data_IF_269486527486
#
_entry.id   IF_269486527486
#
_cell.length_a   1.000
_cell.length_b   1.000
_cell.length_c   1.000
_cell.angle_alpha   90.00
_cell.angle_beta   90.00
_cell.angle_gamma   90.00
#
_symmetry.space_group_name_H-M   'P 1'
#
loop_
_entity.id
_entity.type
_entity.pdbx_description
1 polymer ?
#
# COMPACT_ATOMS: atom_id res chain seq x y z
N UNK A 1 -3.25 -2.38 0.83
CA UNK A 1 -4.29 -3.10 -0.46
C UNK A 1 -3.67 -3.12 -1.45
N UNK A 2 -3.01 -2.17 -2.14
CA UNK A 2 -2.56 -2.70 -3.37
C UNK A 2 -1.71 -2.92 -3.78
N UNK A 3 -0.90 -3.37 -3.08
CA UNK A 3 0.02 -4.51 -2.80
C UNK A 3 -0.01 -5.93 -2.95
N UNK A 4 -1.04 -6.08 -2.26
CA UNK A 4 -1.36 -7.08 -1.73
C UNK A 4 -3.07 -7.97 -3.06
N UNK A 5 -4.05 -6.23 -3.56
CA UNK A 5 -4.82 -6.83 -4.82
C UNK A 5 -3.74 -7.52 -5.74
N UNK A 6 -2.86 -6.51 -5.99
CA UNK A 6 -1.22 -7.15 -7.39
C UNK A 6 -0.63 -8.41 -7.08
N UNK A 7 -0.29 -8.34 -6.33
CA UNK A 7 0.35 -9.29 -5.61
C UNK A 7 0.26 -10.72 -4.60
N UNK A 8 -0.79 -10.45 -4.28
CA UNK A 8 -1.23 -11.95 -3.29
C UNK A 8 -1.06 -11.18 -2.14
N UNK A 9 -1.83 -12.55 -1.02
CA UNK A 9 -1.63 -12.21 0.14
C UNK A 9 -0.34 -11.79 1.06
N UNK A 10 -0.09 -10.79 2.27
CA UNK A 10 1.26 -11.03 3.07
C UNK A 10 0.94 -12.22 3.85
N UNK A 11 2.13 -12.92 3.83
CA UNK A 11 2.37 -14.06 4.62
C UNK A 11 3.76 -13.21 6.26
N UNK A 12 4.08 -12.72 6.24
CA UNK A 12 5.27 -12.66 7.58
C UNK A 12 5.33 -10.72 7.12
N UNK A 13 5.17 -10.42 8.29
CA UNK A 13 5.50 -8.61 8.62
C UNK A 13 6.32 -8.76 9.72
N UNK A 14 7.40 -7.74 9.44
CA UNK A 14 8.15 -7.08 10.39
C UNK A 14 8.16 -5.66 9.71
N UNK A 15 8.31 -4.41 11.01
CA UNK A 15 7.81 -3.21 11.32
C UNK A 15 8.42 -2.30 12.36
N UNK A 16 8.94 -1.26 11.61
CA UNK A 16 9.82 -0.54 12.98
C UNK A 16 8.50 1.36 12.83
N UNK A 17 8.26 1.71 13.72
CA UNK A 17 7.72 2.94 13.51
C UNK A 17 8.49 3.98 14.49
N UNK A 18 8.12 5.31 14.36
CA UNK A 18 8.80 6.12 15.06
C UNK A 18 7.59 7.52 15.21
N UNK A 19 7.99 8.50 16.21
CA UNK A 19 7.26 9.85 16.56
C UNK A 19 8.78 10.49 15.80
N UNK A 20 8.66 11.27 15.28
CA UNK A 20 10.03 12.20 15.11
C UNK A 20 9.48 13.23 15.53
N UNK A 21 8.29 13.94 15.44
CA UNK A 21 8.09 15.40 15.61
C UNK A 21 6.55 15.32 17.20
N UNK A 22 6.99 15.18 17.88
CA UNK A 22 6.90 14.60 19.19
C UNK A 22 5.58 15.73 19.63
N UNK A 23 5.98 16.78 19.40
CA UNK A 23 4.88 17.95 19.38
C UNK A 23 4.39 18.73 18.42
N UNK A 24 3.31 19.09 17.93
CA UNK A 24 2.57 19.94 16.92
C UNK A 24 1.82 20.39 17.16
N UNK A 25 1.53 22.23 16.88
CA UNK A 25 0.21 22.84 16.88
C UNK A 25 -0.97 22.07 16.31
N UNK A 26 -1.68 22.40 17.26
CA UNK A 26 -3.58 22.21 17.01
C UNK A 26 -4.21 24.06 16.65
N UNK A 27 -5.55 23.78 15.77
CA UNK A 27 -6.01 24.53 15.49
C UNK A 27 -5.96 25.91 15.55
N UNK A 28 -5.73 25.69 17.33
CA UNK A 28 -5.55 26.98 18.54
C UNK A 28 -4.11 27.24 18.08
N UNK A 29 -3.44 26.98 17.92
CA UNK A 29 -1.99 27.10 17.90
C UNK A 29 -0.71 26.69 18.97
N UNK A 30 -1.90 25.69 20.11
CA UNK A 30 -1.51 25.38 20.89
C UNK A 30 -0.39 23.89 20.63
N UNK A 31 0.45 23.68 21.59
CA UNK A 31 1.37 22.42 21.26
C UNK A 31 0.90 21.31 21.69
N UNK A 32 0.41 20.52 21.28
CA UNK A 32 0.02 19.01 21.94
C UNK A 32 0.77 17.86 21.23
N UNK A 33 0.56 17.33 22.08
CA UNK A 33 1.46 15.84 21.89
C UNK A 33 1.23 15.10 21.15
N UNK A 34 2.06 14.36 20.36
CA UNK A 34 1.58 13.31 19.48
C UNK A 34 1.89 11.76 19.41
N UNK A 35 1.01 11.07 19.72
CA UNK A 35 1.07 9.74 20.14
C UNK A 35 1.07 8.45 19.11
N UNK A 36 0.93 9.08 17.59
CA UNK A 36 0.61 8.35 16.86
C UNK A 36 2.01 8.62 15.80
N UNK A 37 2.60 7.79 15.38
CA UNK A 37 4.04 7.55 13.96
C UNK A 37 3.83 8.57 13.21
N UNK A 38 4.37 8.59 12.72
CA UNK A 38 4.70 9.80 11.94
C UNK A 38 5.61 9.49 10.55
N UNK A 39 6.47 8.28 11.10
CA UNK A 39 7.31 7.47 10.62
C UNK A 39 7.01 5.29 9.97
N UNK A 40 6.80 5.33 9.95
CA UNK A 40 6.96 3.78 9.18
C UNK A 40 7.80 2.90 8.48
N UNK A 41 8.84 2.03 8.47
CA UNK A 41 9.30 1.08 7.64
C UNK A 41 8.79 -0.47 8.24
N UNK A 42 8.60 -1.10 7.01
CA UNK A 42 7.58 -2.30 7.14
C UNK A 42 8.23 -3.06 5.80
N UNK A 43 8.88 -4.38 6.35
CA UNK A 43 9.16 -5.45 5.57
C UNK A 43 8.14 -6.86 5.96
N UNK A 44 7.79 -6.91 4.29
CA UNK A 44 7.43 -7.94 4.22
C UNK A 44 7.06 -9.34 3.41
N UNK A 45 6.78 -10.08 3.88
CA UNK A 45 6.67 -11.01 2.31
C UNK A 45 5.47 -11.57 2.15
N UNK A 46 5.40 -11.74 0.58
CA UNK A 46 3.92 -12.45 0.16
C UNK A 46 3.85 -14.01 0.23
N UNK A 47 2.26 -14.19 -0.08
CA UNK A 47 2.32 -16.12 -0.63
C UNK A 47 3.34 -16.65 -1.30
N UNK A 48 3.46 -15.49 -1.55
CA UNK A 48 3.86 -15.87 -3.41
C UNK A 48 5.43 -15.62 -3.18
N UNK A 49 6.18 -15.90 -2.24
CA UNK A 49 7.60 -15.37 -1.78
C UNK A 49 8.12 -14.26 -2.30
N UNK A 50 7.44 -13.20 -2.62
CA UNK A 50 7.92 -11.93 -3.09
C UNK A 50 8.26 -11.29 -1.57
N UNK A 51 9.02 -10.43 -1.35
CA UNK A 51 9.63 -9.35 -0.49
C UNK A 51 9.32 -7.96 -1.07
N UNK A 52 8.78 -7.11 -0.22
CA UNK A 52 8.34 -5.89 -0.36
C UNK A 52 8.65 -5.26 0.83
N UNK A 53 9.30 -3.87 0.35
CA UNK A 53 9.83 -2.69 1.67
C UNK A 53 8.72 -1.89 1.41
N UNK A 54 7.86 -1.43 2.48
CA UNK A 54 7.11 -0.18 2.35
C UNK A 54 7.65 0.75 3.11
N UNK A 55 7.72 1.93 2.51
CA UNK A 55 7.93 3.01 3.62
C UNK A 55 6.86 4.49 3.73
N UNK A 56 6.45 4.68 4.74
CA UNK A 56 5.61 5.70 4.58
C UNK A 56 5.98 6.90 6.23
N UNK A 57 6.13 8.24 5.52
CA UNK A 57 6.33 9.10 6.11
C UNK A 57 5.76 10.20 6.08
N UNK A 58 5.41 10.98 7.04
CA UNK A 58 5.07 12.87 6.85
C UNK A 58 6.21 13.70 6.94
N UNK A 59 7.48 13.21 7.45
CA UNK A 59 8.51 13.83 8.20
C UNK A 59 9.43 13.99 6.88
N UNK A 60 8.95 13.03 5.63
CA UNK A 60 10.26 13.85 4.56
C UNK A 60 10.20 14.51 4.11
N UNK A 61 11.38 15.59 3.96
CA UNK A 61 11.07 17.04 3.14
C UNK A 61 11.47 16.64 1.91
N UNK A 62 11.42 16.99 0.82
CA UNK A 62 11.96 17.06 -0.56
C UNK A 62 11.49 15.79 -1.12
N UNK A 63 10.68 15.09 -1.30
CA UNK A 63 10.06 13.44 -1.21
C UNK A 63 10.04 13.43 -2.77
N UNK A 64 10.57 12.66 -3.60
CA UNK A 64 9.53 12.08 -4.81
C UNK A 64 7.96 11.83 -5.07
N UNK A 65 7.30 11.65 -3.96
CA UNK A 65 6.23 11.16 -3.52
C UNK A 65 6.00 10.03 -3.45
N UNK A 66 4.75 9.21 -3.87
CA UNK A 66 4.60 8.10 -3.93
C UNK A 66 4.89 7.55 -5.17
N UNK A 67 5.68 6.18 -4.70
CA UNK A 67 6.52 5.50 -6.04
C UNK A 67 6.34 4.00 -5.65
N UNK A 68 6.01 3.07 -6.54
CA UNK A 68 6.01 2.11 -6.62
C UNK A 68 7.22 1.42 -7.40
N UNK A 69 7.87 0.51 -7.06
CA UNK A 69 9.01 -0.26 -7.79
C UNK A 69 8.22 -1.78 -7.86
N UNK A 70 8.41 -2.65 -8.97
CA UNK A 70 8.24 -4.12 -8.53
C UNK A 70 9.07 -4.39 -9.72
N UNK A 71 10.30 -5.43 -9.09
CA UNK A 71 11.18 -5.73 -9.74
C UNK A 71 10.97 -7.47 -9.52
N UNK A 72 10.96 -7.88 -10.89
CA UNK A 72 10.46 -9.15 -11.41
C UNK A 72 11.44 -9.83 -12.30
N UNK A 73 11.83 -10.70 -12.44
CA UNK A 73 12.75 -12.03 -13.01
C UNK A 73 13.16 -11.75 -14.73
N UNK A 74 11.97 -11.29 -15.58
CA UNK A 74 11.33 -10.74 -16.74
C UNK A 74 11.94 -9.10 -16.60
N UNK A 75 11.63 -8.18 -15.64
CA UNK A 75 11.53 -6.90 -16.34
C UNK A 75 11.15 -6.30 -14.97
N UNK A 76 10.93 -4.90 -14.89
CA UNK A 76 10.61 -3.91 -13.90
C UNK A 76 9.40 -2.97 -13.98
N UNK A 77 8.87 -2.61 -13.00
CA UNK A 77 7.42 -2.09 -13.51
C UNK A 77 8.02 -0.75 -12.32
N UNK A 78 7.21 0.44 -12.92
CA UNK A 78 7.12 1.73 -11.89
C UNK A 78 6.12 2.48 -12.11
N UNK A 79 5.80 2.71 -10.85
CA UNK A 79 4.60 3.46 -10.89
C UNK A 79 4.60 5.21 -9.96
N UNK A 80 4.41 5.75 -10.78
CA UNK A 80 4.95 7.38 -10.10
C UNK A 80 3.78 7.77 -9.45
N UNK A 81 4.26 9.30 -8.83
CA UNK A 81 2.84 9.84 -8.29
C UNK A 81 1.80 10.12 -8.70
N UNK A 82 1.86 10.45 -9.94
CA UNK A 82 1.03 11.00 -11.25
C UNK A 82 -0.01 9.66 -11.62
N UNK A 83 0.43 8.24 -11.05
CA UNK A 83 -0.11 7.02 -11.43
C UNK A 83 0.39 6.42 -12.57
N UNK A 84 1.20 7.38 -13.43
CA UNK A 84 2.05 7.02 -14.61
C UNK A 84 2.48 5.54 -14.30
N UNK A 85 2.82 4.36 -15.06
CA UNK A 85 3.05 3.40 -15.13
C UNK A 85 3.86 3.30 -16.40
N UNK A 86 5.33 2.72 -16.08
CA UNK A 86 6.20 2.37 -16.95
C UNK A 86 7.04 1.29 -16.52
N UNK A 87 7.25 0.69 -17.77
CA UNK A 87 7.60 -0.98 -17.61
C UNK A 87 9.31 -1.00 -18.70
N UNK A 88 9.81 -1.97 -18.38
CA UNK A 88 10.99 -2.45 -19.06
C UNK A 88 11.06 -3.79 -18.76
N UNK A 89 11.84 -4.85 -19.85
CA UNK A 89 11.98 -5.76 -19.79
C UNK A 89 13.72 -6.25 -19.70
N UNK A 90 13.76 -7.24 -19.13
CA UNK A 90 15.58 -7.34 -18.78
C UNK A 90 15.84 -7.60 -20.25
N UNK A 91 16.93 -6.63 -20.01
CA UNK A 91 18.04 -6.10 -21.54
C UNK A 91 17.69 -4.93 -21.79
N UNK A 92 16.42 -4.52 -21.52
CA UNK A 92 16.12 -3.01 -21.96
C UNK A 92 17.28 -1.72 -21.21
N UNK A 93 17.57 -0.88 -21.79
CA UNK A 93 18.21 -0.19 -21.13
C UNK A 93 17.85 1.42 -20.23
N UNK A 94 16.48 1.59 -20.30
CA UNK A 94 15.63 1.62 -19.56
C UNK A 94 13.90 1.45 -19.73
N UNK A 95 13.26 2.31 -18.84
CA UNK A 95 11.42 1.98 -18.51
C UNK A 95 11.00 2.98 -20.05
N UNK A 96 9.89 2.24 -20.70
CA UNK A 96 9.25 2.99 -21.30
C UNK A 96 7.87 3.63 -20.26
N UNK A 97 7.09 4.37 -20.95
CA UNK A 97 5.71 4.83 -20.49
C UNK A 97 4.38 4.05 -21.27
N UNK A 98 3.77 3.41 -20.31
CA UNK A 98 2.96 2.46 -21.41
C UNK A 98 1.34 3.13 -20.61
N UNK A 99 1.40 2.91 -22.20
CA UNK A 99 -0.39 3.93 -22.91
C UNK A 99 -0.93 3.19 -21.28
N UNK A 100 -2.47 3.89 -20.93
CA UNK A 100 -3.46 3.75 -20.50
C UNK A 100 -4.40 4.35 -20.79
N UNK A 101 -4.73 3.89 -22.22
CA UNK A 101 -6.18 3.98 -22.59
C UNK A 101 -6.75 4.46 -22.16
N UNK A 102 -8.14 5.13 -22.10
CA UNK A 102 -9.50 5.88 -21.69
C UNK A 102 -10.16 4.45 -21.30
N UNK A 103 -10.48 3.62 -22.44
CA UNK A 103 -11.38 2.43 -22.02
C UNK A 103 -10.68 1.73 -21.03
N UNK A 104 -9.34 1.18 -20.53
CA UNK A 104 -8.61 0.92 -19.51
C UNK A 104 -9.46 1.66 -18.61
N UNK A 105 -9.19 2.71 -18.13
CA UNK A 105 -9.59 3.79 -16.93
C UNK A 105 -10.99 3.23 -16.49
N UNK A 106 -10.42 2.76 -15.08
CA UNK A 106 -10.99 2.30 -13.73
C UNK A 106 -11.33 3.87 -13.27
N UNK A 107 -12.73 4.14 -12.65
CA UNK A 107 -12.95 5.01 -11.94
C UNK A 107 -13.76 4.51 -10.65
N UNK A 108 -13.66 5.07 -9.44
CA UNK A 108 -14.14 4.75 -8.41
C UNK A 108 -16.17 4.96 -8.20
N UNK A 109 -16.53 3.62 -8.24
CA UNK A 109 -17.74 3.94 -8.47
C UNK A 109 -18.50 2.67 -7.40
N UNK A 110 -17.89 2.72 -5.81
CA UNK A 110 -18.00 1.85 -5.34
C UNK A 110 -19.95 1.96 -4.76
N UNK A 111 -20.41 3.15 -4.54
CA UNK A 111 -21.52 3.27 -4.01
C UNK A 111 -22.27 2.96 -5.12
N UNK A 112 -22.26 3.32 -6.48
CA UNK A 112 -23.18 2.51 -7.93
C UNK A 112 -23.30 1.16 -8.14
N UNK A 113 -21.88 0.62 -7.94
CA UNK A 113 -21.84 -0.93 -7.71
C UNK A 113 -22.47 -1.64 -6.23
N UNK A 114 -21.99 -0.78 -5.52
CA UNK A 114 -22.91 -1.90 -4.18
C UNK A 114 -24.88 -1.48 -4.51
N UNK A 115 -24.96 -0.32 -5.03
CA UNK A 115 -26.40 -0.05 -5.43
C UNK A 115 -27.29 -1.36 -6.48
N UNK A 116 -26.24 -1.55 -7.40
CA UNK A 116 -26.40 -2.37 -8.51
C UNK A 116 -26.40 -3.50 -7.92
N UNK A 117 -25.34 -3.89 -7.14
CA UNK A 117 -25.66 -5.71 -6.65
C UNK A 117 -26.45 -5.82 -6.02
N UNK A 118 -27.11 -4.91 -4.74
CA UNK A 118 -28.84 -4.91 -4.38
C UNK A 118 -29.50 -5.54 -4.71
N UNK A 119 -29.78 -4.66 -6.25
CA UNK A 119 -30.81 -4.61 -7.06
C UNK A 119 -30.32 -5.90 -8.08
N UNK A 120 -29.66 -6.81 -8.18
CA UNK A 120 -29.15 -7.95 -8.96
C UNK A 120 -28.88 -7.66 -10.32
N UNK A 121 -28.45 -6.16 -10.40
CA UNK A 121 -28.13 -5.80 -12.03
C UNK A 121 -27.16 -5.73 -12.30
N UNK A 122 -25.86 -6.22 -11.82
CA UNK A 122 -24.56 -5.98 -11.64
C UNK A 122 -23.89 -6.80 -10.47
N UNK A 123 -23.02 -7.77 -10.83
CA UNK A 123 -22.05 -8.54 -9.87
C UNK A 123 -21.49 -7.58 -9.09
N UNK A 124 -21.08 -8.07 -7.74
CA UNK A 124 -20.53 -7.74 -6.95
C UNK A 124 -18.87 -7.76 -7.25
N UNK A 125 -18.20 -7.08 -7.41
CA UNK A 125 -16.81 -6.75 -7.79
C UNK A 125 -15.80 -5.95 -6.89
N UNK A 126 -16.12 -5.53 -5.84
CA UNK A 126 -15.87 -4.91 -4.90
C UNK A 126 -15.15 -5.97 -3.82
N UNK A 127 -14.34 -5.09 -3.23
CA UNK A 127 -13.40 -5.82 -2.07
C UNK A 127 -14.47 -6.76 -1.64
N UNK A 128 -14.76 -8.32 -0.92
CA UNK A 128 -15.47 -8.72 -0.18
C UNK A 128 -15.00 -8.44 1.54
N UNK A 129 -15.68 -9.08 2.71
CA UNK A 129 -15.36 -8.55 3.64
C UNK A 129 -14.29 -9.76 4.37
N UNK A 130 -14.38 -10.99 3.48
CA UNK A 130 -13.40 -11.72 3.67
C UNK A 130 -11.71 -11.22 3.45
N UNK A 131 -11.78 -10.58 2.48
CA UNK A 131 -10.47 -9.58 1.90
C UNK A 131 -10.04 -8.30 2.55
N UNK A 132 -11.14 -7.75 3.14
CA UNK A 132 -11.25 -6.82 4.42
C UNK A 132 -10.42 -7.03 5.34
N UNK A 133 -10.48 -8.41 5.95
CA UNK A 133 -10.35 -9.38 6.86
C UNK A 133 -8.72 -9.28 7.17
N UNK A 134 -8.12 -9.67 6.19
CA UNK A 134 -6.63 -9.67 5.39
C UNK A 134 -6.02 -8.26 5.50
N UNK A 135 -6.86 -7.36 5.04
CA UNK A 135 -5.90 -6.27 5.20
C UNK A 135 -5.89 -5.70 6.54
N UNK A 136 -6.88 -5.98 7.07
CA UNK A 136 -6.91 -5.91 9.15
C UNK A 136 -5.84 -6.33 9.74
N UNK A 137 -5.97 -7.40 9.40
CA UNK A 137 -4.31 -8.69 9.78
C UNK A 137 -3.55 -8.19 9.57
N UNK A 138 -3.43 -7.61 8.01
CA UNK A 138 -1.80 -7.21 8.03
C UNK A 138 -1.73 -5.41 8.73
N UNK A 139 -2.48 -5.15 8.68
CA UNK A 139 -2.38 -3.58 9.66
C UNK A 139 -2.12 -3.90 10.91
N UNK A 140 -2.90 -4.77 11.58
CA UNK A 140 -2.40 -5.33 12.82
C UNK A 140 -1.36 -5.94 13.02
N UNK A 141 -0.72 -6.75 12.11
CA UNK A 141 0.25 -7.40 12.09
C UNK A 141 1.34 -6.21 11.90
N UNK A 142 1.24 -5.23 11.48
CA UNK A 142 2.39 -3.88 11.27
C UNK A 142 2.51 -3.47 12.63
N UNK A 143 1.54 -3.18 13.63
CA UNK A 143 1.34 -2.48 14.86
C UNK A 143 2.08 -3.88 16.06
N UNK A 144 1.52 -4.50 15.38
CA UNK A 144 2.67 -5.76 16.71
C UNK A 144 4.21 -5.98 16.19
N UNK A 145 3.90 -6.02 15.15
CA UNK A 145 6.20 -6.03 14.92
C UNK A 145 6.49 -4.79 15.54
N UNK A 146 6.19 -3.35 15.46
CA UNK A 146 6.36 -2.49 16.01
C UNK A 146 6.55 -2.43 16.98
N UNK A 147 5.44 -2.86 17.96
CA UNK A 147 5.75 -3.20 19.25
C UNK A 147 6.67 -3.72 20.26
N UNK A 148 6.66 -5.27 19.63
CA UNK A 148 7.04 -5.96 20.15
C UNK A 148 9.05 -6.16 19.43
N UNK A 149 9.27 -5.87 18.36
CA UNK A 149 10.50 -5.75 17.20
C UNK A 149 10.44 -7.24 17.19
N UNK A 150 9.39 -7.78 16.68
CA UNK A 150 9.30 -9.48 16.02
C UNK A 150 8.56 -9.36 14.54
N UNK A 151 9.00 -10.43 14.23
CA UNK A 151 8.22 -10.91 12.91
C UNK A 151 6.48 -11.69 13.26
N UNK A 152 6.17 -11.04 13.14
CA UNK A 152 4.20 -11.83 12.66
C UNK A 152 3.99 -12.30 11.54
N UNK A 153 3.64 -13.26 11.79
CA UNK A 153 3.11 -14.51 10.88
C UNK A 153 1.23 -14.03 10.57
N UNK A 154 0.87 -14.45 9.44
CA UNK A 154 -0.36 -14.55 9.36
C UNK A 154 -0.94 -15.57 8.36
N UNK A 155 -2.08 -15.89 8.64
CA UNK A 155 -2.95 -14.84 9.64
C UNK A 155 -2.50 -14.96 11.13
N UNK A 156 -3.61 -14.04 11.09
CA UNK A 156 -3.38 -13.82 12.57
C UNK A 156 -4.66 -14.86 13.66
#
# INVERSE_FOLDING_TARGET
ESMMRWLGRGNRVMAMSKIHVPYRANAAGELVSVSIPDHVDILYELANGAQVHMRMSATTGLSTGNQIWIYGTEGTIHVDQQQNVFAGRKGDSQLTEMANPAEEQTYYRVEEQFTNAIRGTEKVDMVPFETGVHYMEWTESVIRSSQTGQAIYLPL
#
